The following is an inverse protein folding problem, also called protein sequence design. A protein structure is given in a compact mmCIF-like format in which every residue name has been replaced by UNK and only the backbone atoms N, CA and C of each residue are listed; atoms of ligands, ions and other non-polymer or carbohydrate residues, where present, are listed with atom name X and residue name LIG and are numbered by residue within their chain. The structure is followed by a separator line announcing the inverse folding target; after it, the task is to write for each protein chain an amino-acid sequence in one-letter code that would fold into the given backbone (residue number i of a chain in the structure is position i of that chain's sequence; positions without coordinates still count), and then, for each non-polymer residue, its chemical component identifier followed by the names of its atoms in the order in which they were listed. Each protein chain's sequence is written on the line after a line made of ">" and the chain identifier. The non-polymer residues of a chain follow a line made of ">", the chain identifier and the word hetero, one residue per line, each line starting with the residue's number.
data_IF_039503779769
#
_entry.id   IF_039503779769
#
_cell.length_a   1.000
_cell.length_b   1.000
_cell.length_c   1.000
_cell.angle_alpha   90.00
_cell.angle_beta   90.00
_cell.angle_gamma   90.00
#
_symmetry.space_group_name_H-M   'P 1'
#
loop_
_entity.id
_entity.type
_entity.pdbx_description
1 polymer ?
#
# COMPACT_ATOMS: atom_id res chain seq x y z
N UNK A 1 -22.79 13.65 5.97
CA UNK A 1 -21.66 12.75 5.52
C UNK A 1 -22.41 12.95 3.88
N UNK A 2 -21.57 13.26 3.00
CA UNK A 2 -21.95 12.31 1.57
C UNK A 2 -21.60 11.12 1.53
N UNK A 3 -22.35 10.34 0.29
CA UNK A 3 -22.27 9.38 0.00
C UNK A 3 -20.97 9.16 -1.39
N UNK A 4 -20.07 8.34 -1.52
CA UNK A 4 -19.80 8.18 -3.15
C UNK A 4 -20.90 7.96 -3.82
N UNK A 5 -20.60 8.94 -5.08
CA UNK A 5 -21.89 8.38 -6.58
C UNK A 5 -20.76 7.30 -7.01
N UNK A 6 -21.94 6.75 -7.87
CA UNK A 6 -21.59 5.66 -8.77
C UNK A 6 -20.46 6.37 -9.65
N UNK A 7 -21.23 7.33 -10.39
CA UNK A 7 -19.82 8.15 -11.62
C UNK A 7 -18.40 8.05 -10.97
N UNK A 8 -18.71 8.47 -9.43
CA UNK A 8 -16.91 8.64 -8.49
C UNK A 8 -16.26 6.83 -8.87
N UNK A 9 -17.11 6.48 -8.25
CA UNK A 9 -16.61 4.72 -7.90
C UNK A 9 -15.72 4.09 -9.20
N UNK A 10 -16.75 4.52 -10.48
CA UNK A 10 -16.26 4.55 -11.97
C UNK A 10 -15.20 4.95 -12.59
N UNK A 11 -15.38 5.90 -12.09
CA UNK A 11 -14.01 6.89 -12.50
C UNK A 11 -12.83 6.46 -11.66
N UNK A 12 -12.95 6.06 -10.27
CA UNK A 12 -11.92 5.40 -9.84
C UNK A 12 -10.87 4.15 -10.19
N UNK A 13 -11.91 3.35 -10.94
CA UNK A 13 -11.65 2.07 -11.14
C UNK A 13 -11.15 2.39 -12.36
N UNK A 14 -11.75 3.37 -13.40
CA UNK A 14 -11.01 3.42 -14.35
C UNK A 14 -9.78 3.65 -14.63
N UNK A 15 -9.36 4.63 -13.96
CA UNK A 15 -8.48 5.57 -13.45
C UNK A 15 -7.06 4.98 -13.39
N UNK A 16 -7.73 3.78 -12.13
CA UNK A 16 -6.84 2.96 -11.39
C UNK A 16 -6.16 1.94 -12.48
N UNK A 17 -7.16 1.13 -13.83
CA UNK A 17 -6.65 0.71 -14.96
C UNK A 17 -5.73 1.22 -15.89
N UNK A 18 -6.48 2.41 -15.94
CA UNK A 18 -5.39 3.50 -16.68
C UNK A 18 -3.84 3.69 -16.50
N UNK A 19 -3.68 3.96 -15.33
CA UNK A 19 -2.58 3.93 -14.48
C UNK A 19 -1.57 2.56 -14.67
N UNK A 20 -2.20 1.41 -13.99
CA UNK A 20 -1.45 0.17 -14.39
C UNK A 20 -0.94 0.20 -15.43
N UNK A 21 -2.49 -0.06 -16.73
CA UNK A 21 -1.51 -0.23 -18.04
C UNK A 21 -0.67 0.90 -18.64
N UNK A 22 -0.49 2.26 -18.32
CA UNK A 22 0.68 3.36 -18.11
C UNK A 22 1.85 2.50 -17.66
N UNK A 23 1.92 1.82 -16.37
CA UNK A 23 3.29 1.43 -15.88
C UNK A 23 3.18 0.14 -15.96
N UNK A 24 2.23 -0.68 -17.15
CA UNK A 24 2.78 -2.19 -17.63
C UNK A 24 2.50 -3.00 -16.77
N UNK A 25 1.47 -2.77 -15.33
CA UNK A 25 1.28 -3.76 -14.45
C UNK A 25 0.60 -5.09 -15.10
N UNK A 26 0.90 -6.20 -14.47
CA UNK A 26 -0.01 -7.58 -15.13
C UNK A 26 -1.31 -7.47 -14.51
N UNK A 27 -2.63 -7.82 -15.08
CA UNK A 27 -3.72 -7.54 -14.63
C UNK A 27 -4.04 -7.35 -13.59
N UNK A 28 -5.10 -6.27 -13.53
CA UNK A 28 -5.39 -6.14 -12.35
C UNK A 28 -6.96 -5.61 -12.17
N UNK A 29 -7.06 -6.07 -10.46
CA UNK A 29 -8.77 -6.03 -10.15
C UNK A 29 -8.83 -4.67 -9.35
N UNK A 30 -10.05 -3.59 -9.50
CA UNK A 30 -10.06 -3.08 -8.44
C UNK A 30 -11.69 -2.81 -7.52
N UNK A 31 -12.07 -2.89 -6.22
CA UNK A 31 -13.12 -2.80 -6.00
C UNK A 31 -13.45 -1.44 -5.03
N UNK A 32 -14.27 -0.64 -4.95
CA UNK A 32 -14.50 0.54 -4.43
C UNK A 32 -15.55 -0.10 -2.88
N UNK A 33 -15.75 -0.12 -1.76
CA UNK A 33 -16.63 0.05 -0.79
C UNK A 33 -17.14 1.45 -0.51
N UNK A 34 -17.97 1.52 0.22
CA UNK A 34 -18.79 2.92 0.87
C UNK A 34 -18.18 2.86 2.52
N UNK A 35 -18.27 3.79 3.08
CA UNK A 35 -17.93 4.15 4.13
C UNK A 35 -18.45 3.10 5.73
N UNK A 36 -19.29 2.24 4.69
CA UNK A 36 -20.17 0.84 5.51
C UNK A 36 -19.32 -0.23 5.49
N UNK A 37 -18.45 0.00 4.04
CA UNK A 37 -17.93 -1.36 3.82
C UNK A 37 -18.66 -2.16 3.34
N UNK A 38 -19.32 -1.81 2.37
CA UNK A 38 -20.19 -2.47 1.90
C UNK A 38 -19.88 -1.79 0.15
N UNK A 39 -20.12 -3.17 -0.93
CA UNK A 39 -19.07 -2.82 -2.28
C UNK A 39 -20.49 -2.19 -2.50
N UNK A 40 -19.46 -1.17 -3.60
CA UNK A 40 -19.92 -0.21 -4.88
C UNK A 40 -20.07 -0.62 -6.00
N UNK A 41 -18.75 -1.02 -5.86
CA UNK A 41 -18.91 -1.37 -7.47
C UNK A 41 -16.98 -2.29 -7.31
N UNK A 42 -17.11 -3.18 -8.40
CA UNK A 42 -15.66 -4.43 -8.26
C UNK A 42 -15.79 -4.47 -9.89
N UNK A 43 -14.11 -4.24 -10.39
CA UNK A 43 -14.23 -5.26 -11.70
C UNK A 43 -12.97 -5.33 -11.68
N UNK A 44 -12.20 -6.51 -12.81
CA UNK A 44 -11.23 -7.53 -13.36
C UNK A 44 -11.18 -7.60 -14.34
N UNK A 45 -9.67 -6.95 -14.42
CA UNK A 45 -9.55 -7.37 -16.13
C UNK A 45 -9.13 -8.48 -16.37
N UNK A 46 -9.33 -8.87 -17.86
CA UNK A 46 -8.79 -10.12 -18.35
C UNK A 46 -7.58 -10.69 -18.37
N UNK A 47 -7.48 -12.49 -17.85
CA UNK A 47 -6.60 -12.16 -17.26
C UNK A 47 -5.40 -12.35 -15.70
N UNK A 48 -6.76 -11.70 -14.80
CA UNK A 48 -6.20 -11.82 -13.44
C UNK A 48 -7.11 -12.85 -12.67
N UNK A 49 -6.17 -13.41 -12.06
CA UNK A 49 -6.45 -14.22 -11.20
C UNK A 49 -7.78 -14.57 -10.65
N UNK A 50 -8.44 -15.84 -9.53
CA UNK A 50 -9.36 -16.11 -9.34
C UNK A 50 -10.04 -15.11 -7.96
N UNK A 51 -8.95 -15.45 -7.07
CA UNK A 51 -9.15 -14.59 -5.65
C UNK A 51 -9.11 -13.32 -5.61
N UNK A 52 -8.86 -12.93 -6.51
CA UNK A 52 -8.72 -11.26 -6.92
C UNK A 52 -9.82 -10.00 -6.53
N UNK A 53 -11.12 -10.55 -5.92
CA UNK A 53 -12.03 -10.01 -5.76
C UNK A 53 -12.11 -10.33 -3.73
N UNK A 54 -11.75 -11.02 -3.29
CA UNK A 54 -10.89 -11.68 -1.90
C UNK A 54 -10.00 -10.52 -1.60
N UNK A 55 -9.01 -10.63 -2.64
CA UNK A 55 -7.86 -10.04 -1.76
C UNK A 55 -7.93 -8.49 -2.20
N UNK A 56 -8.57 -7.89 -2.71
CA UNK A 56 -9.39 -6.11 -3.30
C UNK A 56 -10.01 -5.80 -1.88
N UNK A 57 -11.10 -6.79 -1.67
CA UNK A 57 -11.77 -6.54 -0.82
C UNK A 57 -11.38 -6.28 0.77
N UNK A 58 -10.43 -7.40 0.92
CA UNK A 58 -9.63 -7.23 2.29
C UNK A 58 -8.56 -6.59 2.41
N UNK A 59 -8.11 -5.76 1.61
CA UNK A 59 -7.28 -4.64 1.43
C UNK A 59 -7.94 -3.44 1.75
N UNK A 60 -9.23 -3.23 0.73
CA UNK A 60 -10.33 -2.02 1.56
C UNK A 60 -10.78 -2.11 2.73
N UNK A 61 -11.36 -3.36 2.90
CA UNK A 61 -11.90 -3.73 4.31
C UNK A 61 -11.26 -3.40 5.57
N UNK A 62 -10.01 -3.85 5.45
CA UNK A 62 -8.82 -3.55 6.51
C UNK A 62 -8.32 -1.97 6.23
N UNK A 63 -8.63 -0.81 5.64
CA UNK A 63 -8.24 0.14 5.18
C UNK A 63 -9.62 0.87 6.06
N UNK A 64 -10.29 0.48 6.21
CA UNK A 64 -11.84 0.91 6.57
C UNK A 64 -11.71 0.84 8.24
N UNK A 65 -11.39 -0.50 8.44
CA UNK A 65 -12.00 -1.22 9.81
C UNK A 65 -10.93 -0.68 10.83
N UNK A 66 -9.99 -0.21 10.37
CA UNK A 66 -8.10 0.28 11.41
C UNK A 66 -8.34 1.85 10.90
N UNK A 67 -9.13 2.21 9.96
CA UNK A 67 -8.66 4.08 9.71
C UNK A 67 -7.16 4.14 9.18
N UNK A 68 -7.24 3.80 7.94
CA UNK A 68 -5.39 4.17 7.62
C UNK A 68 -5.41 2.91 6.22
N UNK A 69 -4.39 3.62 5.42
CA UNK A 69 -3.97 2.72 3.98
C UNK A 69 -3.90 1.41 4.37
N UNK A 70 -3.68 0.34 3.78
CA UNK A 70 -3.28 -1.07 4.19
C UNK A 70 -2.38 -1.52 4.37
N UNK A 71 -1.04 -0.34 3.43
CA UNK A 71 0.51 -0.38 3.47
C UNK A 71 0.49 -0.28 5.51
N UNK A 72 -0.14 0.95 5.93
CA UNK A 72 -0.02 0.46 7.24
C UNK A 72 -0.50 -0.41 8.32
N UNK A 73 -1.58 -1.14 7.70
CA UNK A 73 -2.12 -2.27 8.39
C UNK A 73 -1.52 -3.21 8.45
N UNK A 74 -0.50 -3.99 7.54
CA UNK A 74 0.65 -4.39 7.43
C UNK A 74 1.92 -4.12 8.25
N UNK A 75 2.86 -2.97 8.28
CA UNK A 75 3.55 -2.43 9.03
C UNK A 75 3.30 -2.67 10.62
N UNK A 76 2.10 -2.54 11.20
CA UNK A 76 1.08 -2.70 12.04
C UNK A 76 1.34 -4.15 12.45
N UNK A 77 0.75 -5.08 11.83
CA UNK A 77 0.77 -6.53 12.13
C UNK A 77 2.51 -6.78 12.08
N UNK A 78 3.28 -6.30 11.17
CA UNK A 78 4.58 -6.71 11.68
C UNK A 78 4.94 -6.69 13.31
N UNK A 79 4.71 -4.89 13.52
CA UNK A 79 4.90 -4.59 14.70
C UNK A 79 4.11 -5.52 16.10
N UNK A 80 2.90 -5.24 15.85
CA UNK A 80 2.42 -6.24 16.69
C UNK A 80 1.10 -7.27 15.86
N UNK A 81 1.76 -8.42 15.95
CA UNK A 81 1.19 -9.55 15.38
C UNK A 81 0.28 -9.94 16.25
N UNK A 82 0.25 -10.08 17.76
CA UNK A 82 -0.87 -10.91 18.15
C UNK A 82 -1.91 -9.97 18.49
N UNK A 83 -1.59 -8.51 18.50
CA UNK A 83 -3.15 -7.85 18.51
C UNK A 83 -3.60 -7.81 17.35
N UNK A 84 -3.04 -7.94 15.94
CA UNK A 84 -3.50 -8.23 14.56
C UNK A 84 -4.26 -9.46 14.71
N UNK A 85 -3.90 -10.35 15.14
CA UNK A 85 -4.81 -11.94 15.69
C UNK A 85 -6.16 -11.51 16.20
N UNK A 86 -5.90 -10.35 17.04
CA UNK A 86 -6.96 -10.10 17.99
C UNK A 86 -8.06 -9.61 17.10
N UNK A 87 -7.67 -8.59 16.06
CA UNK A 87 -8.12 -7.38 15.27
C UNK A 87 -8.69 -8.68 14.11
N UNK A 88 -8.30 -9.32 13.42
CA UNK A 88 -8.92 -10.73 12.95
C UNK A 88 -10.23 -11.51 12.81
N UNK A 89 -9.43 -11.77 14.30
CA UNK A 89 -10.73 -12.60 15.41
C UNK A 89 -12.11 -11.83 15.61
N UNK A 90 -12.05 -9.94 15.50
CA UNK A 90 -13.34 -9.49 15.65
C UNK A 90 -14.06 -9.08 14.63
N UNK A 91 -13.43 -9.14 13.37
CA UNK A 91 -13.33 -8.57 11.95
C UNK A 91 -14.66 -9.43 11.18
N UNK A 92 -15.75 -8.90 10.91
CA UNK A 92 -16.62 -9.59 9.95
C UNK A 92 -16.36 -10.34 8.70
N UNK A 93 -14.90 -9.79 8.53
CA UNK A 93 -14.23 -10.00 6.95
C UNK A 93 -12.82 -10.18 7.06
N UNK A 94 -12.52 -11.10 6.41
CA UNK A 94 -11.15 -11.03 6.79
C UNK A 94 -10.57 -10.23 5.98
N UNK A 95 -9.15 -9.78 7.03
CA UNK A 95 -8.14 -9.13 6.62
C UNK A 95 -7.10 -9.21 5.19
N UNK A 96 -6.48 -8.20 4.35
CA UNK A 96 -5.62 -8.79 3.28
C UNK A 96 -4.60 -7.54 3.84
N UNK A 97 -3.11 -7.82 4.35
CA UNK A 97 -2.00 -7.24 4.93
C UNK A 97 -1.29 -7.22 3.92
N UNK A 98 -1.65 -6.49 2.84
CA UNK A 98 -0.48 -5.80 1.82
C UNK A 98 -1.10 -4.54 1.39
N UNK A 99 -0.25 -3.84 0.74
CA UNK A 99 -0.60 -2.37 0.44
C UNK A 99 -2.04 -2.55 -0.99
N UNK A 100 -2.12 -1.07 -1.56
CA UNK A 100 -3.08 -1.33 -2.29
C UNK A 100 -4.35 -1.04 -2.03
N UNK A 101 -4.49 -0.79 -0.74
CA UNK A 101 -5.52 -0.78 -0.15
C UNK A 101 -5.80 1.12 0.67
N UNK A 102 -6.44 1.81 -0.11
CA UNK A 102 -6.23 3.47 0.44
C UNK A 102 -8.20 3.77 0.70
N UNK A 103 -7.94 4.64 1.90
CA UNK A 103 -9.20 5.32 2.40
C UNK A 103 -9.34 6.64 1.07
N UNK A 104 -10.69 6.79 0.91
CA UNK A 104 -11.30 7.20 -0.01
C UNK A 104 -11.97 8.83 0.98
N UNK A 105 -11.20 10.17 0.47
CA UNK A 105 -11.72 11.17 1.51
C UNK A 105 -12.22 12.02 1.04
N UNK A 106 -13.14 13.03 1.10
CA UNK A 106 -13.50 14.56 0.74
C UNK A 106 -12.47 14.91 0.93
N UNK A 107 -12.59 16.49 0.22
CA UNK A 107 -11.57 17.53 0.49
C UNK A 107 -11.68 18.42 2.14
N UNK A 108 -12.83 17.62 2.88
CA UNK A 108 -12.65 18.14 4.84
C UNK A 108 -12.23 16.69 5.02
N UNK A 109 -11.29 15.68 4.68
CA UNK A 109 -10.90 14.74 5.12
C UNK A 109 -11.97 13.55 5.90
N UNK A 110 -13.36 13.37 5.63
CA UNK A 110 -14.59 12.78 5.68
C UNK A 110 -14.02 11.53 4.82
N UNK A 111 -13.74 10.03 5.27
CA UNK A 111 -14.07 8.96 4.98
C UNK A 111 -15.66 8.94 4.44
N UNK A 112 -15.41 8.72 2.82
CA UNK A 112 -16.25 8.24 2.03
C UNK A 112 -16.52 7.06 1.68
N UNK A 113 -15.68 5.85 1.64
CA UNK A 113 -14.90 4.17 1.45
C UNK A 113 -13.72 3.85 1.46
N UNK A 114 -13.28 2.58 0.81
CA UNK A 114 -12.09 2.67 0.43
C UNK A 114 -12.28 2.07 -1.09
N UNK A 115 -10.66 2.46 -1.90
CA UNK A 115 -10.73 1.43 -2.96
C UNK A 115 -9.22 0.66 -2.47
N UNK A 116 -9.55 -0.68 -2.84
CA UNK A 116 -9.03 -2.15 -2.77
C UNK A 116 -8.33 -2.25 -4.62
N UNK A 117 -7.29 -2.19 -4.68
CA UNK A 117 -6.26 -2.79 -5.61
C UNK A 117 -5.13 -3.53 -5.71
N UNK A 118 -5.44 -4.83 -6.93
CA UNK A 118 -4.56 -5.51 -6.56
C UNK A 118 -4.21 -6.46 -7.62
N UNK A 119 -3.05 -6.84 -8.34
CA UNK A 119 -2.25 -7.14 -9.56
C UNK A 119 -0.91 -7.43 -9.37
N UNK A 120 0.06 -6.99 -8.71
CA UNK A 120 1.21 -6.34 -9.25
C UNK A 120 1.64 -6.12 -7.66
N UNK A 121 3.04 -5.73 -7.28
CA UNK A 121 3.52 -5.55 -6.37
C UNK A 121 2.98 -4.34 -5.90
N UNK A 122 3.23 -4.15 -4.00
CA UNK A 122 2.06 -2.97 -3.18
C UNK A 122 1.99 -1.93 -3.44
N UNK A 123 3.27 -1.76 -4.21
CA UNK A 123 4.08 -0.63 -4.48
C UNK A 123 3.60 0.22 -5.82
N UNK A 124 2.98 -0.76 -6.46
CA UNK A 124 2.00 -0.02 -7.63
C UNK A 124 0.49 -0.35 -7.65
N UNK A 125 0.51 -1.16 -6.57
CA UNK A 125 -1.13 -1.42 -6.49
C UNK A 125 -1.52 -0.34 -5.80
N UNK A 126 -0.71 0.34 -4.86
CA UNK A 126 -0.74 1.75 -3.92
C UNK A 126 -0.72 2.66 -4.97
N UNK A 127 0.14 3.09 -5.80
CA UNK A 127 0.17 4.13 -6.78
C UNK A 127 -1.33 3.99 -7.45
N UNK A 128 -1.66 2.87 -8.14
CA UNK A 128 -2.76 2.70 -9.26
C UNK A 128 -4.37 3.30 -8.22
N UNK A 129 -3.86 2.60 -6.76
CA UNK A 129 -5.25 3.42 -6.06
C UNK A 129 -5.53 4.33 -5.41
N UNK A 130 -3.92 4.75 -5.72
CA UNK A 130 -3.79 7.06 -5.44
C UNK A 130 -4.63 7.37 -6.81
N UNK A 131 -3.84 6.84 -7.77
CA UNK A 131 -4.30 7.66 -9.23
C UNK A 131 -5.69 7.59 -9.26
N UNK A 132 -6.47 6.55 -9.64
CA UNK A 132 -7.79 6.06 -8.86
C UNK A 132 -8.76 7.21 -8.16
N UNK A 133 -8.05 7.83 -7.15
CA UNK A 133 -8.84 8.82 -6.46
C UNK A 133 -8.44 9.96 -6.90
N UNK A 134 -7.61 10.06 -7.05
CA UNK A 134 -7.45 11.62 -7.72
C UNK A 134 -7.87 12.06 -9.05
N UNK A 135 -8.31 11.00 -9.83
CA UNK A 135 -9.12 11.32 -11.16
C UNK A 135 -10.70 11.38 -10.84
N UNK A 136 -11.05 11.33 -9.83
CA UNK A 136 -12.32 11.35 -9.27
C UNK A 136 -12.50 12.62 -8.40
N UNK A 137 -11.18 13.43 -8.48
CA UNK A 137 -11.05 14.65 -7.95
C UNK A 137 -11.26 14.49 -5.94
N UNK A 138 -10.77 12.87 -5.97
CA UNK A 138 -11.18 12.90 -4.32
C UNK A 138 -9.62 12.70 -3.31
N UNK A 139 -9.44 12.60 -2.51
CA UNK A 139 -8.22 13.16 -1.30
C UNK A 139 -7.75 11.51 -0.90
N UNK A 140 -6.96 11.24 -0.64
CA UNK A 140 -6.01 10.19 0.20
C UNK A 140 -6.15 10.48 1.54
N UNK A 141 -5.10 9.43 2.34
CA UNK A 141 -4.41 10.16 3.84
C UNK A 141 -3.57 11.04 3.16
N UNK A 142 -2.60 10.87 2.64
CA UNK A 142 -1.08 11.76 2.25
C UNK A 142 -1.84 12.83 1.48
N UNK A 143 -2.45 13.24 1.34
CA UNK A 143 -2.79 14.52 0.38
C UNK A 143 -3.05 15.72 1.42
N UNK A 144 -3.41 15.21 2.58
CA UNK A 144 -3.72 15.90 3.62
C UNK A 144 -1.84 16.41 4.41
N UNK A 145 -1.36 15.38 4.38
CA UNK A 145 -0.09 15.70 5.56
C UNK A 145 0.82 16.63 4.29
N UNK A 146 0.98 16.66 2.61
CA UNK A 146 1.26 17.74 2.10
C UNK A 146 1.12 18.91 1.91
N UNK A 147 -0.77 19.32 2.24
CA UNK A 147 -1.37 20.68 2.01
C UNK A 147 -1.33 20.74 3.35
N UNK A 148 -0.35 21.90 4.35
CA UNK A 148 -1.12 22.24 5.58
C UNK A 148 -2.52 23.17 5.63
N UNK A 149 -2.90 23.57 4.45
CA UNK A 149 -4.45 24.09 5.01
C UNK A 149 -5.63 23.15 4.75
N UNK A 150 -5.17 22.41 4.11
CA UNK A 150 -5.83 21.26 4.31
C UNK A 150 -5.86 19.95 5.96
N UNK A 151 -4.68 20.09 6.09
CA UNK A 151 -4.36 19.55 7.79
C UNK A 151 -4.91 20.92 8.67
N UNK A 152 -5.49 22.08 8.09
CA UNK A 152 -5.84 22.98 9.41
C UNK A 152 -7.32 22.62 9.15
N UNK A 153 -7.99 22.43 8.03
CA UNK A 153 -9.39 22.14 7.49
C UNK A 153 -9.62 21.21 8.59
N UNK A 154 -9.24 19.79 8.80
CA UNK A 154 -9.27 18.35 9.43
C UNK A 154 -9.30 18.58 10.73
N UNK A 155 -8.35 19.50 11.45
CA UNK A 155 -8.20 20.21 12.70
C UNK A 155 -9.65 20.44 13.13
N UNK A 156 -10.56 21.44 12.44
CA UNK A 156 -11.75 22.33 12.51
C UNK A 156 -12.73 20.84 12.86
N UNK A 157 -12.81 20.27 11.86
CA UNK A 157 -13.84 19.48 11.48
C UNK A 157 -13.98 17.90 12.17
N UNK A 158 -13.27 17.76 13.94
CA UNK A 158 -13.29 16.19 14.18
C UNK A 158 -12.92 15.12 13.66
N UNK A 159 -12.43 15.63 12.17
CA UNK A 159 -12.50 14.22 11.55
C UNK A 159 -11.82 13.39 12.47
N UNK A 160 -11.69 11.47 11.79
CA UNK A 160 -11.19 10.28 11.98
C UNK A 160 -9.57 10.54 12.15
N UNK A 161 -8.76 10.28 13.22
CA UNK A 161 -7.22 11.18 12.71
C UNK A 161 -6.77 10.51 11.83
N UNK A 162 -6.11 11.13 10.77
CA UNK A 162 -5.13 10.66 9.97
C UNK A 162 -4.55 10.08 10.58
N UNK A 163 -3.53 9.05 9.94
CA UNK A 163 -2.65 8.77 9.74
C UNK A 163 -1.65 8.71 9.35
N UNK A 164 -0.30 9.73 9.33
CA UNK A 164 0.60 10.05 8.35
C UNK A 164 1.25 8.67 7.77
N UNK A 165 1.34 8.07 6.33
CA UNK A 165 1.91 7.16 6.04
C UNK A 165 3.65 7.02 6.05
N UNK A 166 3.72 8.36 6.38
CA UNK A 166 5.51 8.52 6.37
C UNK A 166 5.98 8.29 7.93
N UNK A 167 5.18 8.42 8.91
CA UNK A 167 5.46 8.43 10.30
C UNK A 167 6.10 6.99 10.48
N UNK A 168 6.52 6.56 9.83
CA UNK A 168 7.53 4.85 10.52
C UNK A 168 7.84 4.40 8.83
N UNK A 169 8.43 5.01 7.87
CA UNK A 169 9.30 4.80 6.92
C UNK A 169 10.49 4.80 7.81
N UNK A 170 10.86 3.28 7.92
CA UNK A 170 12.29 2.92 8.39
C UNK A 170 13.12 4.29 7.58
N UNK A 171 14.24 4.86 8.17
CA UNK A 171 15.37 5.97 8.44
C UNK A 171 15.94 4.88 6.56
N UNK A 172 16.33 5.80 5.41
CA UNK A 172 16.72 4.80 4.67
C UNK A 172 18.46 4.59 5.57
N UNK A 173 18.75 3.07 5.91
CA UNK A 173 20.03 3.25 5.79
C UNK A 173 20.72 3.58 4.32
N UNK A 174 21.71 4.27 4.70
CA UNK A 174 22.50 4.73 4.26
C UNK A 174 23.72 3.51 3.59
N UNK A 175 23.28 3.50 2.28
CA UNK A 175 23.80 1.66 1.81
C UNK A 175 25.32 1.97 2.06
N UNK A 176 26.27 1.59 3.04
CA UNK A 176 27.59 1.53 3.50
C UNK A 176 28.15 1.16 1.94
N UNK A 177 29.04 2.34 1.65
CA UNK A 177 30.15 2.37 0.92
C UNK A 177 31.18 1.76 0.47
N UNK A 178 30.73 0.41 -0.67
CA UNK A 178 31.58 -0.66 -0.82
C UNK A 178 33.05 0.30 -1.61
N UNK A 179 33.98 -0.59 0.01
CA UNK A 179 34.96 -0.11 -0.44
C UNK A 179 35.73 -0.99 -1.14
N UNK A 180 36.41 -0.85 -2.47
CA UNK A 180 37.11 -1.36 -3.40
C UNK A 180 38.01 -2.45 -2.75
N UNK A 181 37.84 -3.83 -3.31
CA UNK A 181 38.91 -4.86 -2.58
C UNK A 181 40.37 -4.48 -3.30
N UNK A 182 41.29 -3.57 -2.27
CA UNK A 182 42.77 -3.75 -2.18
C UNK A 182 43.20 -4.64 -3.21
N UNK A 183 44.21 -4.49 -4.37
CA UNK A 183 44.79 -5.68 -4.91
C UNK A 183 46.16 -5.57 -3.72
N UNK A 184 45.90 -7.00 -3.09
CA UNK A 184 47.46 -7.34 -2.72
C UNK A 184 48.50 -7.95 -3.41
N UNK A 185 48.96 -7.56 -4.13
CA UNK A 185 50.34 -8.28 -5.05
C UNK A 185 51.20 -8.80 -3.93
N UNK A 186 51.06 -10.18 -4.26
CA UNK A 186 51.61 -11.15 -3.57
C UNK A 186 53.18 -11.21 -3.89
N UNK A 187 54.17 -11.66 -2.91
CA UNK A 187 55.17 -12.15 -3.06
C UNK A 187 55.47 -13.46 -2.70
N UNK A 188 55.84 -13.67 -4.04
CA UNK A 188 56.45 -15.73 -3.94
C UNK A 188 57.60 -15.23 -2.83
N UNK A 189 57.90 -16.58 -1.91
CA UNK A 189 59.23 -16.85 -1.88
C UNK A 189 59.32 -18.56 -1.51
N UNK A 190 60.22 -18.89 -2.43
CA UNK A 190 60.02 -20.76 -2.60
C UNK A 190 61.62 -20.78 -1.30
N UNK A 191 61.15 -21.91 -1.34
CA UNK A 191 62.20 -22.98 -0.36
C UNK A 191 61.87 -24.60 -0.66
N UNK A 192 61.85 -24.97 -1.24
CA UNK A 192 62.61 -26.86 -1.58
C UNK A 192 63.05 -27.08 -0.20
N UNK A 193 62.58 -28.41 0.40
CA UNK A 193 63.40 -29.34 0.76
C UNK A 193 62.52 -30.84 1.01
N UNK A 194 62.53 -32.05 0.50
CA UNK A 194 63.61 -32.83 -0.05
C UNK A 194 63.00 -34.53 0.97
N UNK A 195 63.47 -35.61 0.14
CA UNK A 195 62.93 -37.08 1.37
C UNK A 195 62.05 -37.54 1.84
N UNK A 196 61.91 -38.50 1.57
CA UNK A 196 62.29 -39.96 1.28
C UNK A 196 61.46 -40.94 1.50
N UNK A 197 61.25 -42.16 0.58
CA UNK A 197 60.67 -43.03 1.30
C UNK A 197 61.01 -44.02 2.22
N UNK A 198 60.73 -45.65 2.55
CA UNK A 198 60.68 -46.43 1.13
C UNK A 198 58.96 -47.01 0.76
#
# INVERSE_FOLDING_TARGET
>A
MRALSLEEVNAIITASFAEAKRRKCRPMSAIVLDAGGRVKAFQKQDGASMLRFEICYGKAYGSLALGRPSKLVLQKAKEKPLFMQSIENLADYPLFLEGGGQLIRDKFGEVLGAVGVTGDANELDDICAIAGIHAAKLRTDSDFFDDPEAMRALSIHKSAPLVDPRRNAPARRATPAIRPAGNGSGRRSGAQNAKSGP
#
